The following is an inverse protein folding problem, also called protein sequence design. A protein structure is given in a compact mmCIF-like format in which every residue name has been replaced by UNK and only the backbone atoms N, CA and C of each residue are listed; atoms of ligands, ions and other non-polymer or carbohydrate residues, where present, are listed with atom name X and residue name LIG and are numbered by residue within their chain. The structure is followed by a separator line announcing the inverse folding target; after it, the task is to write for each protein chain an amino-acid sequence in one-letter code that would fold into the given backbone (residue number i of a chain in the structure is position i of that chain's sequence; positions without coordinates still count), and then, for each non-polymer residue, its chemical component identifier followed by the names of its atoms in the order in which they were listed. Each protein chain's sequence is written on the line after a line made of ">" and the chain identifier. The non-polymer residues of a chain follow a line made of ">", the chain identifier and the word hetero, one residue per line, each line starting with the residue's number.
data_IF_621924946676
#
_entry.id   IF_621924946676
#
_cell.length_a   1.000
_cell.length_b   1.000
_cell.length_c   1.000
_cell.angle_alpha   90.00
_cell.angle_beta   90.00
_cell.angle_gamma   90.00
#
_symmetry.space_group_name_H-M   'P 1'
#
loop_
_entity.id
_entity.type
_entity.pdbx_description
1 polymer ?
#
# COMPACT_ATOMS: atom_id res chain seq x y z
N UNK A 1 7.49 -2.30 12.75
CA UNK A 1 6.69 -2.56 14.24
C UNK A 1 6.36 -1.22 15.18
N UNK A 2 4.98 -1.16 15.70
CA UNK A 2 5.65 0.03 17.30
C UNK A 2 5.78 -0.53 18.42
N UNK A 3 6.42 0.42 19.38
CA UNK A 3 6.94 0.41 20.49
C UNK A 3 6.29 -0.71 21.01
N UNK A 4 5.05 -0.67 21.49
CA UNK A 4 3.95 -1.44 21.99
C UNK A 4 4.37 -3.01 21.42
N UNK A 5 4.59 -3.12 20.16
CA UNK A 5 4.75 -4.64 19.78
C UNK A 5 6.42 -5.27 20.03
N UNK A 6 6.91 -4.31 20.01
CA UNK A 6 8.88 -4.69 19.93
C UNK A 6 8.58 -5.06 21.25
N UNK A 7 8.01 -4.46 22.94
CA UNK A 7 7.91 -5.01 23.88
C UNK A 7 7.30 -6.06 24.74
N UNK A 8 6.54 -6.18 23.87
CA UNK A 8 5.67 -7.57 23.78
C UNK A 8 6.64 -8.87 23.41
N UNK A 9 7.36 -8.35 21.82
CA UNK A 9 7.93 -9.50 21.74
C UNK A 9 9.16 -9.97 22.54
N UNK A 10 9.84 -8.82 23.16
CA UNK A 10 10.97 -8.77 24.39
C UNK A 10 10.57 -9.72 25.61
N UNK A 11 9.03 -9.64 26.25
CA UNK A 11 8.72 -9.99 27.43
C UNK A 11 8.23 -11.58 26.76
N UNK A 12 8.21 -11.98 25.02
CA UNK A 12 8.04 -13.64 24.76
C UNK A 12 9.57 -14.00 24.64
N UNK A 13 10.31 -13.21 24.76
CA UNK A 13 11.90 -13.72 24.56
C UNK A 13 12.05 -13.81 23.23
N UNK A 14 11.95 -12.75 22.51
CA UNK A 14 12.38 -12.88 21.12
C UNK A 14 13.78 -11.37 20.83
N UNK A 15 14.76 -12.02 20.46
CA UNK A 15 16.27 -11.34 20.97
C UNK A 15 15.78 -10.32 19.41
N UNK A 16 16.30 -9.27 19.64
CA UNK A 16 16.31 -8.12 18.60
C UNK A 16 18.24 -7.97 17.99
N UNK A 17 18.34 -7.82 17.10
CA UNK A 17 19.44 -7.33 15.91
C UNK A 17 19.30 -6.11 15.80
N UNK A 18 19.76 -4.92 16.12
CA UNK A 18 18.88 -3.92 15.26
C UNK A 18 20.54 -3.39 14.42
N UNK A 19 20.35 -2.40 13.71
CA UNK A 19 21.68 -1.97 12.74
C UNK A 19 21.87 -3.07 11.87
N UNK A 20 21.50 -3.68 11.41
CA UNK A 20 21.73 -5.53 10.35
C UNK A 20 20.96 -5.06 9.27
N UNK A 21 21.79 -5.70 8.39
CA UNK A 21 20.80 -5.62 6.89
C UNK A 21 21.17 -7.08 6.13
N UNK A 22 20.60 -7.98 6.12
CA UNK A 22 20.56 -9.55 5.07
C UNK A 22 21.35 -9.10 3.91
N UNK A 23 22.54 -10.02 3.84
CA UNK A 23 23.30 -10.10 2.94
C UNK A 23 22.90 -11.27 2.34
N UNK A 24 22.91 -12.51 2.67
CA UNK A 24 22.85 -13.71 2.50
C UNK A 24 22.12 -14.68 3.03
N UNK A 25 21.05 -15.55 2.59
CA UNK A 25 20.10 -16.69 2.88
C UNK A 25 20.93 -17.75 2.67
N UNK A 26 21.48 -18.52 3.62
CA UNK A 26 22.00 -19.62 3.86
C UNK A 26 21.03 -21.08 4.54
N UNK A 27 21.44 -22.17 4.20
CA UNK A 27 20.52 -23.55 4.40
C UNK A 27 20.72 -23.30 6.44
N UNK A 28 21.41 -23.27 6.93
CA UNK A 28 21.74 -22.87 8.22
C UNK A 28 21.76 -21.80 8.68
N UNK A 29 21.38 -20.59 8.27
CA UNK A 29 21.54 -19.69 8.66
C UNK A 29 21.32 -18.30 8.00
N UNK A 30 21.69 -16.91 8.47
CA UNK A 30 21.79 -15.79 7.78
C UNK A 30 23.29 -15.40 7.76
N UNK A 31 23.48 -14.44 7.21
CA UNK A 31 24.91 -13.83 6.61
C UNK A 31 24.24 -12.11 6.84
N UNK A 32 24.76 -11.60 7.52
CA UNK A 32 24.34 -9.78 7.96
C UNK A 32 25.15 -8.83 8.06
N UNK A 33 24.72 -7.83 7.75
CA UNK A 33 26.13 -6.85 7.69
C UNK A 33 25.63 -5.78 8.71
N UNK A 34 26.41 -5.00 9.13
CA UNK A 34 26.40 -3.95 9.92
C UNK A 34 25.72 -2.75 9.27
N UNK A 35 24.72 -1.87 9.89
CA UNK A 35 24.25 -0.44 8.96
C UNK A 35 24.73 0.49 10.00
N UNK A 36 25.45 1.60 9.09
CA UNK A 36 25.17 3.16 10.15
C UNK A 36 24.35 3.89 9.21
N UNK A 37 24.01 4.78 9.99
CA UNK A 37 22.91 5.98 9.39
C UNK A 37 23.69 7.04 9.14
N UNK A 38 23.49 7.59 8.08
CA UNK A 38 24.54 9.19 7.71
C UNK A 38 23.25 9.77 8.07
N UNK A 39 23.78 11.17 8.05
CA UNK A 39 23.28 12.14 8.44
C UNK A 39 22.08 12.71 7.33
N UNK A 40 22.51 12.11 6.39
CA UNK A 40 20.97 12.00 5.60
C UNK A 40 20.07 11.58 5.52
N UNK A 41 20.17 10.69 7.26
CA UNK A 41 18.99 9.88 7.58
C UNK A 41 19.37 8.19 6.99
N UNK A 42 19.58 8.12 6.44
CA UNK A 42 20.03 6.35 5.30
C UNK A 42 20.68 5.76 5.74
N UNK A 43 20.42 4.57 5.63
CA UNK A 43 21.20 3.37 6.31
C UNK A 43 22.19 3.16 5.36
N UNK A 44 23.89 3.12 5.43
CA UNK A 44 24.31 2.33 4.44
C UNK A 44 25.24 0.90 5.32
N UNK A 45 25.51 0.37 4.54
CA UNK A 45 26.05 -0.89 4.80
C UNK A 45 27.60 -0.78 5.45
N UNK A 46 27.99 -1.36 6.57
CA UNK A 46 29.74 -1.56 6.49
C UNK A 46 30.27 -2.57 5.67
N UNK A 47 31.16 -2.60 4.87
CA UNK A 47 32.03 -3.58 4.51
C UNK A 47 32.62 -4.05 5.53
N UNK A 48 32.95 -5.56 4.74
CA UNK A 48 33.92 -6.26 6.19
C UNK A 48 33.07 -6.34 7.39
N UNK A 49 31.82 -6.47 8.02
CA UNK A 49 31.15 -6.42 8.74
C UNK A 49 30.40 -7.80 8.88
N UNK A 50 30.71 -8.70 8.32
CA UNK A 50 29.62 -9.91 7.95
C UNK A 50 29.44 -10.39 9.50
N UNK A 51 28.59 -10.47 9.55
CA UNK A 51 28.65 -11.81 10.78
C UNK A 51 27.10 -13.30 10.27
N UNK A 52 27.76 -14.09 10.52
CA UNK A 52 26.75 -15.14 10.63
C UNK A 52 25.57 -15.71 11.21
N UNK A 53 24.44 -15.59 11.49
CA UNK A 53 23.40 -16.47 12.29
C UNK A 53 22.89 -17.27 12.27
N UNK A 54 23.34 -18.54 13.08
CA UNK A 54 22.36 -19.73 13.20
C UNK A 54 21.01 -19.68 13.00
N UNK A 55 20.55 -20.21 11.94
CA UNK A 55 18.99 -20.62 12.38
C UNK A 55 18.48 -21.72 11.14
N UNK A 56 17.23 -21.98 11.78
CA UNK A 56 17.04 -23.13 11.54
C UNK A 56 15.62 -22.63 10.17
N UNK A 57 15.13 -21.75 10.47
CA UNK A 57 14.19 -20.77 9.38
C UNK A 57 14.63 -19.59 9.23
N UNK A 58 14.01 -18.65 8.47
CA UNK A 58 14.03 -17.21 8.13
C UNK A 58 12.85 -17.00 7.30
N UNK A 59 12.10 -15.64 8.09
CA UNK A 59 10.69 -15.36 7.62
C UNK A 59 11.43 -13.91 7.42
N UNK A 60 11.08 -13.91 5.91
CA UNK A 60 11.27 -12.26 5.48
C UNK A 60 9.79 -11.56 5.49
N UNK A 61 10.12 -10.35 6.63
CA UNK A 61 9.08 -9.14 6.47
C UNK A 61 9.53 -7.92 6.36
N UNK A 62 9.83 -7.47 5.18
CA UNK A 62 10.72 -5.95 5.31
C UNK A 62 9.64 -5.10 4.75
N UNK A 63 8.34 -4.98 4.47
CA UNK A 63 7.14 -4.50 4.22
C UNK A 63 7.14 -4.97 2.14
N UNK A 64 6.06 -4.15 1.29
CA UNK A 64 6.07 -4.40 0.11
C UNK A 64 6.29 -3.08 -0.49
N UNK A 65 7.06 -3.28 -1.84
CA UNK A 65 6.81 -2.26 -2.59
C UNK A 65 5.87 -2.06 -3.63
N UNK A 66 5.58 -1.28 -4.28
CA UNK A 66 4.67 -0.56 -5.41
C UNK A 66 5.00 -1.93 -6.41
N UNK A 67 4.25 -2.13 -6.67
CA UNK A 67 3.97 -2.87 -8.55
C UNK A 67 3.40 -1.74 -9.76
N UNK A 68 4.36 -1.28 -10.45
CA UNK A 68 4.47 -0.31 -11.00
C UNK A 68 3.69 -0.81 -12.58
N UNK A 69 3.22 -2.11 -13.17
CA UNK A 69 2.96 -2.97 -13.80
C UNK A 69 2.04 -1.94 -14.85
N UNK A 70 0.73 -1.52 -14.15
CA UNK A 70 -0.11 -0.13 -14.77
C UNK A 70 0.51 0.80 -14.79
N UNK A 71 1.61 1.43 -14.23
CA UNK A 71 2.38 2.83 -14.57
C UNK A 71 3.11 2.81 -16.07
N UNK A 72 3.93 1.82 -16.22
CA UNK A 72 4.53 1.55 -17.25
C UNK A 72 3.66 0.86 -18.67
N UNK A 73 2.63 0.57 -18.30
CA UNK A 73 1.39 0.24 -19.44
C UNK A 73 0.92 1.17 -19.99
N UNK A 74 0.73 2.52 -18.90
CA UNK A 74 -0.26 3.86 -19.11
C UNK A 74 0.54 4.98 -18.97
N UNK A 75 0.34 5.68 -20.44
CA UNK A 75 0.84 7.37 -20.24
C UNK A 75 -0.01 7.73 -19.41
N UNK A 76 0.91 9.20 -19.04
CA UNK A 76 0.39 10.36 -18.30
C UNK A 76 0.68 9.77 -17.06
N UNK A 77 0.61 8.90 -16.31
CA UNK A 77 0.42 8.51 -14.77
C UNK A 77 1.82 8.73 -14.17
N UNK A 78 2.46 9.37 -13.15
CA UNK A 78 3.65 9.59 -13.03
C UNK A 78 3.80 8.81 -11.45
N UNK A 79 4.78 8.23 -11.14
CA UNK A 79 4.99 8.44 -9.82
C UNK A 79 6.20 8.96 -9.34
N UNK A 80 6.28 8.75 -7.62
CA UNK A 80 7.77 9.80 -7.52
C UNK A 80 8.65 8.63 -6.85
N UNK A 81 9.83 8.65 -6.85
CA UNK A 81 11.07 7.94 -6.16
C UNK A 81 10.79 6.67 -5.60
N UNK A 82 9.47 6.51 -4.86
CA UNK A 82 9.28 5.37 -3.63
C UNK A 82 8.35 4.43 -5.17
N UNK A 83 8.47 5.12 -6.05
CA UNK A 83 6.97 4.07 -7.45
C UNK A 83 5.69 4.22 -6.71
N UNK A 84 5.16 5.65 -5.51
CA UNK A 84 3.87 5.33 -5.72
C UNK A 84 3.51 6.42 -6.63
N UNK A 85 2.15 6.69 -6.84
CA UNK A 85 1.44 7.34 -7.48
C UNK A 85 1.99 8.67 -7.19
N UNK A 86 1.69 9.68 -7.91
CA UNK A 86 1.58 11.27 -7.21
C UNK A 86 0.63 12.06 -7.75
N UNK A 87 -0.43 12.11 -6.59
CA UNK A 87 -1.62 12.64 -6.70
C UNK A 87 -1.61 14.06 -6.29
N UNK A 88 -2.58 14.74 -6.61
CA UNK A 88 -2.72 16.45 -5.88
C UNK A 88 -3.58 15.87 -4.57
N UNK A 89 -4.25 17.00 -4.18
CA UNK A 89 -4.67 16.85 -2.74
C UNK A 89 -6.20 16.11 -2.54
N UNK A 90 -6.93 16.50 -3.97
CA UNK A 90 -7.92 15.82 -4.11
C UNK A 90 -8.17 14.08 -4.57
N UNK A 91 -7.25 13.69 -4.69
CA UNK A 91 -6.55 12.16 -5.42
C UNK A 91 -6.49 12.47 -6.49
N UNK A 92 -6.64 13.15 -7.49
CA UNK A 92 -6.33 13.20 -9.06
C UNK A 92 -5.12 13.27 -9.16
N UNK A 93 -4.96 11.99 -10.23
CA UNK A 93 -3.62 11.72 -10.43
C UNK A 93 -3.40 12.55 -11.63
N UNK A 94 -2.25 12.94 -12.26
CA UNK A 94 -1.00 13.29 -13.43
C UNK A 94 -2.02 13.14 -14.62
N UNK A 95 -2.52 11.90 -14.93
CA UNK A 95 -3.89 12.11 -15.78
C UNK A 95 -4.93 12.63 -15.25
N UNK A 96 -5.79 13.35 -16.60
CA UNK A 96 -7.05 13.83 -16.61
C UNK A 96 -7.92 12.66 -16.46
N UNK A 97 -9.20 12.56 -15.33
CA UNK A 97 -10.29 11.21 -14.79
C UNK A 97 -9.26 9.89 -14.23
N UNK A 98 -8.13 10.48 -13.85
CA UNK A 98 -7.75 9.27 -12.71
C UNK A 98 -7.33 9.50 -11.56
N UNK A 99 -7.96 8.63 -10.41
CA UNK A 99 -7.74 8.87 -9.28
C UNK A 99 -6.98 8.02 -8.63
N UNK A 100 -6.69 8.32 -7.45
CA UNK A 100 -5.92 7.06 -6.49
C UNK A 100 -5.84 7.30 -5.38
N UNK A 101 -6.13 6.31 -4.17
CA UNK A 101 -5.84 6.37 -2.77
C UNK A 101 -5.33 5.45 -2.22
N UNK A 102 -5.00 6.15 -0.53
CA UNK A 102 -4.37 4.28 -0.22
C UNK A 102 -3.19 4.14 -0.57
N UNK A 103 -2.88 2.87 -0.40
CA UNK A 103 -1.38 2.08 -0.41
C UNK A 103 -0.68 2.95 -1.83
N UNK A 104 -1.39 2.89 -2.54
CA UNK A 104 -0.90 2.68 -4.04
C UNK A 104 -0.45 4.40 -4.45
N UNK A 105 -1.05 5.27 -2.95
CA UNK A 105 -0.05 6.71 -3.06
C UNK A 105 0.72 7.13 -1.79
N UNK A 106 0.12 6.52 -0.79
CA UNK A 106 0.98 6.56 0.59
C UNK A 106 1.88 5.24 1.24
N UNK A 107 1.73 4.48 0.63
CA UNK A 107 2.44 3.44 0.77
C UNK A 107 1.75 2.50 1.60
N UNK A 108 2.08 1.63 2.29
CA UNK A 108 1.33 0.62 3.47
C UNK A 108 0.97 1.32 4.63
N UNK A 109 -0.16 1.02 4.79
CA UNK A 109 -0.96 2.06 5.98
C UNK A 109 -1.94 1.28 6.18
N UNK A 110 -2.97 1.72 7.18
CA UNK A 110 -3.91 1.02 8.02
C UNK A 110 -4.96 1.17 7.01
N UNK A 111 -6.35 0.07 7.24
CA UNK A 111 -7.17 0.27 6.30
C UNK A 111 -7.80 1.42 6.66
N UNK A 112 -7.98 1.98 8.23
CA UNK A 112 -8.80 3.23 8.82
C UNK A 112 -8.48 4.26 8.01
N UNK A 113 -7.01 4.38 7.83
CA UNK A 113 -6.28 5.37 7.02
C UNK A 113 -6.74 5.19 5.54
N UNK A 114 -6.61 4.18 4.97
CA UNK A 114 -7.24 3.75 3.71
C UNK A 114 -9.12 4.71 3.30
N UNK A 115 -9.82 3.66 4.13
CA UNK A 115 -10.94 4.30 3.77
C UNK A 115 -11.15 5.65 4.42
N UNK A 116 -10.44 6.45 5.11
CA UNK A 116 -10.72 7.85 4.98
C UNK A 116 -10.27 8.66 4.01
N UNK A 117 -9.05 8.12 3.01
CA UNK A 117 -8.77 8.35 1.82
C UNK A 117 -9.64 8.49 0.65
N UNK A 118 -10.04 6.63 0.79
CA UNK A 118 -11.39 6.32 -0.65
C UNK A 118 -12.78 7.28 -0.28
N UNK A 119 -13.10 7.67 0.89
CA UNK A 119 -13.97 8.74 0.81
C UNK A 119 -14.08 10.06 0.30
N UNK A 120 -13.02 10.61 0.29
CA UNK A 120 -12.48 11.76 0.26
C UNK A 120 -12.24 12.42 -1.53
N UNK A 121 -11.22 10.62 -2.05
CA UNK A 121 -11.11 10.67 -3.33
C UNK A 121 -12.45 10.20 -3.80
N UNK A 122 -13.62 9.42 -3.82
CA UNK A 122 -15.11 9.47 -4.05
C UNK A 122 -15.48 11.02 -4.25
N UNK A 123 -15.71 11.61 -3.51
CA UNK A 123 -16.30 12.77 -3.66
C UNK A 123 -15.49 13.77 -4.55
N UNK A 124 -14.65 13.76 -4.52
CA UNK A 124 -13.85 14.06 -6.02
C UNK A 124 -13.91 13.75 -7.09
N UNK A 125 -14.36 12.35 -7.46
CA UNK A 125 -14.72 11.75 -8.57
C UNK A 125 -15.88 11.82 -8.52
N UNK A 126 -16.97 12.05 -8.18
CA UNK A 126 -17.95 13.10 -8.02
C UNK A 126 -18.26 13.58 -8.91
N UNK A 127 -17.96 14.72 -7.64
CA UNK A 127 -17.48 16.07 -8.68
C UNK A 127 -17.28 16.56 -10.11
N UNK A 128 -15.95 15.49 -10.32
CA UNK A 128 -15.49 15.24 -11.77
C UNK A 128 -16.20 15.14 -12.44
N UNK A 129 -16.73 14.00 -12.75
CA UNK A 129 -17.99 13.52 -13.14
C UNK A 129 -18.98 14.42 -13.32
N UNK A 130 -19.25 14.88 -12.33
CA UNK A 130 -20.97 16.41 -12.77
C UNK A 130 -20.16 17.47 -13.34
N UNK A 131 -18.61 17.76 -13.26
CA UNK A 131 -18.21 18.55 -14.17
C UNK A 131 -18.05 18.19 -15.75
N UNK A 132 -18.25 17.37 -16.16
CA UNK A 132 -18.02 17.13 -17.54
C UNK A 132 -19.34 16.91 -18.18
N UNK A 133 -19.34 17.74 -19.39
CA UNK A 133 -20.18 17.64 -20.28
C UNK A 133 -21.24 16.02 -20.76
N UNK A 134 -22.46 16.83 -19.96
CA UNK A 134 -23.85 15.60 -20.32
C UNK A 134 -23.29 14.74 -21.66
N UNK A 135 -22.86 13.58 -22.19
CA UNK A 135 -23.31 12.60 -23.35
C UNK A 135 -25.10 13.06 -23.82
N UNK A 136 -24.59 13.49 -24.77
CA UNK A 136 -26.34 13.35 -25.78
C UNK A 136 -26.42 11.81 -25.65
N UNK A 137 -25.05 10.78 -25.83
CA UNK A 137 -25.42 9.61 -26.74
C UNK A 137 -26.63 8.72 -25.49
N UNK A 138 -27.91 8.15 -26.10
CA UNK A 138 -28.55 7.04 -25.40
C UNK A 138 -27.79 6.24 -25.34
N UNK A 139 -28.33 5.98 -23.38
CA UNK A 139 -27.31 5.20 -22.09
C UNK A 139 -27.41 3.51 -22.69
N UNK A 140 -26.14 3.30 -23.18
CA UNK A 140 -26.38 1.97 -23.84
C UNK A 140 -26.83 0.90 -22.53
N UNK A 141 -26.48 1.01 -21.36
CA UNK A 141 -27.21 0.25 -20.44
C UNK A 141 -28.69 0.67 -19.57
N UNK A 142 -29.33 1.45 -20.52
CA UNK A 142 -30.52 2.23 -20.17
C UNK A 142 -31.69 0.67 -20.34
N UNK A 143 -31.40 -0.21 -20.62
CA UNK A 143 -32.16 -1.38 -20.92
C UNK A 143 -31.85 -2.55 -19.75
N UNK A 144 -30.61 -2.47 -18.94
CA UNK A 144 -30.29 -3.06 -17.92
C UNK A 144 -31.29 -3.07 -16.82
N UNK A 145 -31.95 -3.97 -15.79
CA UNK A 145 -32.38 -4.22 -15.00
C UNK A 145 -31.51 -3.43 -13.62
N UNK A 146 -32.04 -2.25 -13.17
CA UNK A 146 -31.06 -1.42 -11.60
C UNK A 146 -31.61 -2.44 -10.88
N UNK A 147 -30.83 -3.95 -10.35
CA UNK A 147 -31.29 -4.31 -9.82
C UNK A 147 -31.18 -3.72 -8.20
N UNK A 148 -32.13 -2.65 -7.72
CA UNK A 148 -32.31 -2.52 -6.34
C UNK A 148 -32.18 -3.00 -5.21
N UNK A 149 -31.17 -3.20 -4.03
CA UNK A 149 -30.90 -3.74 -3.36
C UNK A 149 -31.98 -3.55 -2.87
N UNK A 150 -31.87 -5.62 -2.24
CA UNK A 150 -33.00 -5.91 -1.31
C UNK A 150 -33.58 -4.99 -0.46
N UNK A 151 -34.72 -4.44 -0.07
CA UNK A 151 -35.04 -3.57 1.36
C UNK A 151 -34.79 -4.55 2.28
N UNK A 152 -34.53 -4.15 3.90
CA UNK A 152 -34.81 -4.93 4.79
C UNK A 152 -36.04 -6.28 4.92
N UNK A 153 -36.87 -5.83 4.16
CA UNK A 153 -38.22 -6.42 4.72
C UNK A 153 -37.84 -7.87 3.77
N UNK A 154 -37.20 -7.84 2.69
CA UNK A 154 -36.40 -9.00 1.63
C UNK A 154 -35.96 -10.43 2.19
N UNK A 155 -34.50 -9.48 3.46
CA UNK A 155 -33.85 -10.32 3.98
C UNK A 155 -34.46 -10.75 5.35
N UNK A 156 -35.46 -10.66 6.05
CA UNK A 156 -35.90 -10.90 6.95
C UNK A 156 -36.71 -11.88 6.55
N UNK A 157 -37.17 -11.87 5.31
CA UNK A 157 -38.25 -13.44 4.95
C UNK A 157 -37.45 -14.33 4.85
N UNK A 158 -36.23 -13.85 4.32
CA UNK A 158 -35.75 -15.71 3.78
C UNK A 158 -34.73 -16.19 4.90
N UNK A 159 -34.84 -16.12 6.28
CA UNK A 159 -34.48 -17.10 7.22
C UNK A 159 -33.20 -17.14 7.81
N UNK A 160 -32.50 -16.02 7.60
CA UNK A 160 -31.02 -16.37 8.28
C UNK A 160 -31.10 -15.65 9.53
#
# INVERSE_FOLDING_TARGET
>A
ASEHEVRYARLEGVGFRFCKAPVEIRENGIICRDTVKGEDGRFTQVEGSEMFYPHTGVIVSVSQGAENELVQSTTGIQTNQRGLLTVNEDGSTTREGVFAGGDAVMGARTVVEAVAIAKKVAESMDSYMKSLPKDPAPDPYADIPVFSTPTSDVLTKQGV
#
